data_IF_104727395865
#
_entry.id   IF_104727395865
#
_cell.length_a   1.000
_cell.length_b   1.000
_cell.length_c   1.000
_cell.angle_alpha   90.00
_cell.angle_beta   90.00
_cell.angle_gamma   90.00
#
_symmetry.space_group_name_H-M   'P 1'
#
loop_
_entity.id
_entity.type
_entity.pdbx_description
1 polymer ?
#
# COMPACT_ATOMS: atom_id res chain seq x y z
N UNK A 1 -8.61 -47.38 -62.47
CA UNK A 1 -9.07 -47.01 -62.16
C UNK A 1 -8.62 -46.67 -60.54
N UNK A 2 -7.81 -46.75 -60.02
CA UNK A 2 -6.59 -46.46 -58.94
C UNK A 2 -6.05 -45.01 -58.81
N UNK A 3 -5.90 -44.63 -59.83
CA UNK A 3 -5.37 -42.97 -60.35
C UNK A 3 -6.52 -42.11 -60.25
N UNK A 4 -7.62 -42.67 -60.37
CA UNK A 4 -8.65 -41.97 -60.08
C UNK A 4 -9.19 -41.58 -58.46
N UNK A 5 -9.48 -42.75 -57.82
CA UNK A 5 -9.65 -43.24 -56.78
C UNK A 5 -8.18 -42.93 -55.83
N UNK A 6 -7.41 -42.54 -55.90
CA UNK A 6 -6.21 -41.68 -55.31
C UNK A 6 -6.20 -40.77 -55.52
N UNK A 7 -6.97 -39.56 -56.40
CA UNK A 7 -7.00 -38.27 -56.52
C UNK A 7 -8.26 -37.87 -55.65
N UNK A 8 -9.53 -38.82 -55.74
CA UNK A 8 -10.71 -38.32 -55.06
C UNK A 8 -10.02 -38.62 -53.86
N UNK A 9 -9.61 -39.38 -53.24
CA UNK A 9 -9.23 -39.56 -51.69
C UNK A 9 -8.31 -38.33 -51.11
N UNK A 10 -7.37 -37.92 -51.89
CA UNK A 10 -6.37 -36.36 -51.31
C UNK A 10 -7.35 -35.32 -51.64
N UNK A 11 -8.31 -35.55 -52.38
CA UNK A 11 -9.42 -34.07 -52.45
C UNK A 11 -10.13 -34.24 -51.53
N UNK A 12 -11.01 -35.65 -50.67
CA UNK A 12 -11.59 -35.13 -49.62
C UNK A 12 -11.16 -35.10 -48.14
N UNK A 13 -9.85 -35.43 -48.60
CA UNK A 13 -9.04 -35.18 -47.65
C UNK A 13 -8.50 -33.60 -47.15
N UNK A 14 -8.29 -32.90 -48.29
CA UNK A 14 -8.13 -31.47 -48.56
C UNK A 14 -9.41 -30.61 -48.50
N UNK A 15 -10.83 -31.39 -48.55
CA UNK A 15 -12.05 -30.78 -48.01
C UNK A 15 -12.77 -31.33 -46.80
N UNK A 16 -12.14 -32.02 -46.59
CA UNK A 16 -12.62 -32.59 -44.69
C UNK A 16 -11.87 -31.81 -44.15
N UNK A 17 -10.60 -31.43 -43.89
CA UNK A 17 -10.22 -30.79 -43.06
C UNK A 17 -10.11 -29.49 -42.66
N UNK A 18 -10.70 -28.49 -43.52
CA UNK A 18 -11.09 -26.77 -43.07
C UNK A 18 -12.17 -27.10 -42.90
N UNK A 19 -13.30 -28.50 -42.67
CA UNK A 19 -15.09 -28.83 -41.96
C UNK A 19 -14.41 -29.17 -40.56
N UNK A 20 -13.54 -29.79 -40.52
CA UNK A 20 -13.10 -31.02 -38.98
C UNK A 20 -13.02 -29.61 -37.82
N UNK A 21 -12.02 -28.69 -38.53
CA UNK A 21 -11.59 -27.46 -37.37
C UNK A 21 -12.83 -27.13 -36.95
N UNK A 22 -13.32 -26.45 -37.50
CA UNK A 22 -14.93 -25.64 -36.94
C UNK A 22 -15.35 -26.44 -36.18
N UNK A 23 -15.76 -27.78 -36.58
CA UNK A 23 -16.90 -29.08 -36.17
C UNK A 23 -16.13 -29.29 -34.34
N UNK A 24 -14.89 -29.37 -34.56
CA UNK A 24 -14.21 -29.60 -33.09
C UNK A 24 -14.74 -28.42 -32.34
N UNK A 25 -14.51 -27.60 -31.96
CA UNK A 25 -14.96 -26.54 -31.36
C UNK A 25 -16.50 -26.32 -31.23
N UNK A 26 -17.52 -27.22 -32.25
CA UNK A 26 -18.80 -27.13 -31.62
C UNK A 26 -18.51 -28.20 -30.73
N UNK A 27 -18.06 -29.19 -31.13
CA UNK A 27 -17.91 -30.75 -29.92
C UNK A 27 -17.21 -30.28 -28.75
N UNK A 28 -16.74 -29.30 -28.86
CA UNK A 28 -15.16 -29.18 -27.25
C UNK A 28 -16.09 -27.76 -27.05
N UNK A 29 -17.50 -27.15 -26.97
CA UNK A 29 -17.84 -26.21 -26.92
C UNK A 29 -18.29 -26.24 -25.34
N UNK A 30 -18.35 -27.07 -24.81
CA UNK A 30 -19.08 -27.10 -22.97
C UNK A 30 -17.68 -27.68 -22.12
N UNK A 31 -16.92 -28.37 -22.57
CA UNK A 31 -15.36 -28.49 -22.35
C UNK A 31 -14.68 -26.99 -22.22
N UNK A 32 -14.65 -26.04 -23.01
CA UNK A 32 -14.12 -24.88 -23.30
C UNK A 32 -14.33 -23.78 -22.14
N UNK A 33 -15.94 -23.71 -21.95
CA UNK A 33 -16.50 -23.33 -20.61
C UNK A 33 -16.59 -23.64 -19.43
N UNK A 34 -16.03 -24.57 -19.11
CA UNK A 34 -15.98 -25.51 -18.10
C UNK A 34 -14.73 -25.47 -17.40
N UNK A 35 -13.66 -25.54 -18.67
CA UNK A 35 -12.50 -24.90 -18.37
C UNK A 35 -12.37 -23.27 -18.20
N UNK A 36 -13.16 -22.27 -18.89
CA UNK A 36 -12.94 -21.11 -18.39
C UNK A 36 -13.62 -20.73 -17.21
N UNK A 37 -14.52 -21.86 -16.80
CA UNK A 37 -15.48 -21.54 -15.15
C UNK A 37 -14.68 -21.98 -13.97
N UNK A 38 -13.40 -22.98 -14.18
CA UNK A 38 -12.76 -23.50 -13.32
C UNK A 38 -11.40 -22.93 -13.25
N UNK A 39 -10.99 -21.60 -14.69
CA UNK A 39 -9.95 -20.81 -14.57
C UNK A 39 -10.61 -19.23 -14.10
N UNK A 40 -11.57 -18.88 -13.75
CA UNK A 40 -12.13 -17.88 -13.15
C UNK A 40 -12.58 -18.00 -11.88
N UNK A 41 -12.94 -19.47 -11.65
CA UNK A 41 -13.16 -19.51 -9.90
C UNK A 41 -11.83 -19.36 -9.11
N UNK A 42 -10.63 -19.96 -9.51
CA UNK A 42 -9.13 -20.12 -9.44
C UNK A 42 -8.69 -18.48 -8.93
N UNK A 43 -8.95 -17.31 -10.05
CA UNK A 43 -8.64 -16.28 -10.46
C UNK A 43 -9.23 -15.46 -8.96
N UNK A 44 -10.66 -15.58 -8.74
CA UNK A 44 -11.54 -15.48 -7.79
C UNK A 44 -11.14 -15.40 -6.30
N UNK A 45 -10.55 -16.47 -6.53
CA UNK A 45 -9.68 -16.68 -4.94
C UNK A 45 -8.82 -16.35 -4.76
N UNK A 46 -7.98 -16.28 -5.97
CA UNK A 46 -6.29 -15.44 -5.48
C UNK A 46 -6.76 -14.02 -5.41
N UNK A 47 -7.83 -13.69 -6.19
CA UNK A 47 -7.86 -12.04 -5.88
C UNK A 47 -8.55 -11.86 -4.40
N UNK A 48 -9.16 -12.63 -3.69
CA UNK A 48 -9.68 -12.73 -2.70
C UNK A 48 -8.84 -12.61 -1.45
N UNK A 49 -7.69 -13.95 -1.84
CA UNK A 49 -6.47 -13.57 -0.90
C UNK A 49 -6.11 -12.60 -0.96
N UNK A 50 -5.47 -11.95 -2.11
CA UNK A 50 -4.68 -10.54 -2.16
C UNK A 50 -5.74 -9.52 -1.71
N UNK A 51 -7.14 -9.19 -1.88
CA UNK A 51 -7.60 -8.26 -1.56
C UNK A 51 -7.63 -8.63 0.33
N UNK A 52 -7.59 -9.40 0.81
CA UNK A 52 -7.48 -9.74 2.37
C UNK A 52 -6.15 -8.87 3.26
N UNK A 53 -5.13 -9.41 2.20
CA UNK A 53 -3.72 -8.62 2.49
C UNK A 53 -3.72 -7.42 2.35
N UNK A 54 -4.11 -6.74 1.11
CA UNK A 54 -3.99 -5.49 1.10
C UNK A 54 -5.13 -5.13 1.95
N UNK A 55 -6.12 -5.37 2.41
CA UNK A 55 -6.94 -4.58 3.59
C UNK A 55 -6.39 -4.72 4.69
N UNK A 56 -5.83 -5.80 4.95
CA UNK A 56 -4.81 -5.74 6.54
C UNK A 56 -4.03 -4.78 6.56
N UNK A 57 -2.87 -4.80 5.57
CA UNK A 57 -2.14 -3.62 5.18
C UNK A 57 -2.88 -2.40 5.81
N UNK A 58 -3.85 -2.19 5.26
CA UNK A 58 -4.69 -0.69 5.17
C UNK A 58 -4.98 -0.73 6.60
N UNK A 59 -5.01 -1.49 7.17
CA UNK A 59 -5.35 -1.45 8.85
C UNK A 59 -4.31 -1.39 9.48
N UNK A 60 -2.84 -1.84 9.25
CA UNK A 60 -2.02 -1.17 9.39
C UNK A 60 -1.34 -0.07 9.15
N UNK A 61 -1.75 0.58 8.26
CA UNK A 61 -1.53 2.43 8.04
C UNK A 61 -0.36 2.03 7.04
N UNK A 62 0.02 0.78 6.13
CA UNK A 62 0.71 0.75 5.27
C UNK A 62 0.68 1.01 3.77
N UNK A 63 1.38 1.07 2.79
CA UNK A 63 1.29 1.72 1.32
C UNK A 63 1.07 0.68 0.74
N UNK A 64 -0.13 0.15 0.00
CA UNK A 64 -0.23 -0.48 -1.44
C UNK A 64 0.55 -0.37 -2.45
N UNK A 65 1.54 -1.01 -2.63
CA UNK A 65 1.95 -1.00 -4.17
C UNK A 65 1.00 -0.92 -5.09
N UNK A 66 1.10 0.07 -6.26
CA UNK A 66 0.38 0.03 -7.37
C UNK A 66 -0.22 -0.90 -8.59
N UNK A 67 1.54 -1.80 -8.49
CA UNK A 67 1.28 -2.91 -9.19
C UNK A 67 -0.10 -3.96 -9.08
N UNK A 68 -0.23 -3.88 -7.51
CA UNK A 68 -1.47 -4.69 -6.99
C UNK A 68 -2.58 -3.73 -7.43
N UNK A 69 -2.64 -2.82 -6.74
CA UNK A 69 -3.79 -2.09 -7.02
C UNK A 69 -4.46 -2.59 -8.89
N UNK A 70 -3.54 -2.05 -9.33
CA UNK A 70 -3.62 -2.44 -10.84
C UNK A 70 -4.22 -3.74 -11.74
N UNK A 71 -3.20 -4.68 -10.60
CA UNK A 71 -3.53 -6.31 -10.85
C UNK A 71 -4.98 -6.60 -10.94
N UNK A 72 -5.56 -6.21 -9.20
CA UNK A 72 -7.25 -6.03 -8.82
C UNK A 72 -7.96 -5.36 -9.62
N UNK A 73 -7.79 -3.96 -10.13
CA UNK A 73 -8.26 -3.99 -11.45
C UNK A 73 -8.46 -4.70 -12.45
N UNK A 74 -7.44 -5.17 -13.12
CA UNK A 74 -7.37 -6.22 -14.29
C UNK A 74 -8.23 -7.41 -13.91
N UNK A 75 -7.70 -7.96 -13.00
CA UNK A 75 -9.01 -9.21 -12.60
C UNK A 75 -10.79 -8.70 -12.53
N UNK A 76 -10.81 -7.35 -11.98
CA UNK A 76 -12.62 -7.19 -11.86
C UNK A 76 -13.34 -6.82 -13.39
N UNK A 77 -12.10 -6.58 -14.19
CA UNK A 77 -12.87 -6.53 -15.30
C UNK A 77 -12.88 -7.34 -16.12
N UNK A 78 -11.59 -8.51 -16.32
CA UNK A 78 -11.25 -9.56 -16.85
C UNK A 78 -12.64 -10.52 -16.08
N UNK A 79 -13.43 -10.72 -14.75
CA UNK A 79 -14.45 -10.91 -14.25
C UNK A 79 -15.70 -11.10 -14.80
N UNK A 80 -15.55 -9.58 -15.15
CA UNK A 80 -16.91 -9.02 -15.55
C UNK A 80 -17.07 -9.52 -17.35
N UNK A 81 -15.65 -9.50 -18.15
CA UNK A 81 -16.17 -9.70 -19.53
C UNK A 81 -16.26 -11.26 -19.53
N UNK A 82 -16.33 -11.87 -18.37
CA UNK A 82 -16.46 -13.64 -18.54
C UNK A 82 -17.93 -14.22 -17.93
N UNK A 83 -18.22 -13.13 -17.18
CA UNK A 83 -19.79 -12.67 -16.87
C UNK A 83 -20.79 -12.42 -18.03
N UNK A 84 -20.22 -11.65 -18.85
CA UNK A 84 -20.89 -11.06 -20.17
C UNK A 84 -20.93 -11.94 -21.33
N UNK A 85 -19.71 -12.69 -21.30
CA UNK A 85 -19.86 -13.96 -22.11
C UNK A 85 -20.60 -15.26 -21.75
N UNK A 86 -20.41 -15.71 -20.13
CA UNK A 86 -21.54 -16.46 -19.64
C UNK A 86 -23.20 -16.29 -20.56
N UNK A 87 -23.53 -14.91 -19.81
CA UNK A 87 -24.78 -14.03 -19.92
C UNK A 87 -24.94 -14.79 -22.10
N UNK A 88 -23.95 -14.36 -22.77
CA UNK A 88 -24.42 -14.29 -24.43
C UNK A 88 -24.55 -15.61 -24.62
N UNK A 89 -24.05 -16.87 -23.92
CA UNK A 89 -24.15 -18.03 -23.65
C UNK A 89 -25.39 -18.70 -23.64
N UNK A 90 -25.81 -18.26 -22.64
CA UNK A 90 -27.32 -18.56 -22.09
C UNK A 90 -28.58 -18.18 -23.27
N UNK A 91 -28.68 -16.61 -23.82
CA UNK A 91 -28.95 -16.31 -24.62
C UNK A 91 -29.05 -16.65 -25.86
N UNK A 92 -27.95 -17.58 -26.01
CA UNK A 92 -27.81 -18.26 -27.75
C UNK A 92 -28.21 -19.27 -27.63
N UNK A 93 -28.47 -20.28 -26.40
CA UNK A 93 -28.76 -21.57 -26.30
C UNK A 93 -30.90 -21.29 -26.07
N UNK A 94 -31.27 -19.98 -25.88
CA UNK A 94 -32.63 -20.15 -25.78
C UNK A 94 -33.39 -19.37 -27.33
N UNK A 95 -32.49 -19.67 -28.61
CA UNK A 95 -33.03 -19.32 -29.42
C UNK A 95 -33.52 -19.97 -30.50
N UNK A 96 -33.84 -21.72 -30.03
CA UNK A 96 -34.41 -22.14 -31.04
C UNK A 96 -36.41 -22.53 -30.64
N UNK A 97 -36.78 -22.85 -31.39
CA UNK A 97 -38.04 -23.06 -31.35
C UNK A 97 -38.15 -25.18 -30.86
N UNK A 98 -38.26 -25.45 -29.85
CA UNK A 98 -38.33 -26.80 -29.44
C UNK A 98 -37.31 -27.21 -29.55
N UNK A 99 -35.62 -26.52 -29.38
CA UNK A 99 -34.38 -27.36 -28.89
C UNK A 99 -33.58 -28.10 -29.66
N UNK A 100 -34.09 -28.10 -31.14
CA UNK A 100 -33.59 -29.05 -31.75
C UNK A 100 -32.57 -28.67 -32.87
N UNK A 101 -31.87 -27.42 -33.15
CA UNK A 101 -30.72 -27.01 -33.30
C UNK A 101 -30.09 -25.68 -33.21
N UNK A 102 -28.86 -26.02 -32.53
CA UNK A 102 -28.29 -25.03 -31.97
C UNK A 102 -27.32 -24.44 -32.77
N UNK A 103 -27.17 -22.83 -32.98
CA UNK A 103 -26.58 -22.42 -34.14
C UNK A 103 -25.04 -22.49 -34.05
N UNK A 104 -24.58 -23.51 -34.95
CA UNK A 104 -23.09 -23.67 -35.01
C UNK A 104 -21.85 -22.75 -34.87
N UNK A 105 -22.30 -21.54 -35.99
CA UNK A 105 -21.76 -20.21 -36.11
C UNK A 105 -21.38 -19.36 -34.81
N UNK A 106 -22.50 -19.68 -34.12
CA UNK A 106 -22.46 -18.38 -32.66
C UNK A 106 -21.79 -19.83 -31.99
N UNK A 107 -22.48 -21.07 -31.84
CA UNK A 107 -21.13 -22.38 -31.01
C UNK A 107 -19.96 -21.89 -31.17
N UNK A 108 -19.40 -21.80 -32.32
CA UNK A 108 -18.03 -22.19 -32.64
C UNK A 108 -17.54 -20.53 -32.40
N UNK A 109 -17.79 -19.28 -32.50
CA UNK A 109 -17.48 -18.17 -31.85
C UNK A 109 -17.26 -18.01 -30.50
N UNK A 110 -18.14 -18.54 -29.53
CA UNK A 110 -18.09 -18.25 -28.56
C UNK A 110 -17.28 -19.60 -28.54
N UNK A 111 -17.13 -20.59 -28.13
CA UNK A 111 -16.41 -21.31 -28.20
C UNK A 111 -14.99 -20.96 -27.99
N UNK A 112 -14.32 -20.63 -29.34
CA UNK A 112 -13.06 -19.65 -29.30
C UNK A 112 -12.77 -18.62 -28.80
N UNK A 113 -13.89 -17.71 -28.48
CA UNK A 113 -13.70 -16.99 -27.00
C UNK A 113 -13.53 -17.72 -25.76
N UNK A 114 -14.50 -18.60 -25.56
CA UNK A 114 -14.21 -19.16 -23.85
C UNK A 114 -12.86 -19.43 -23.93
N UNK A 115 -11.66 -20.03 -25.23
CA UNK A 115 -10.89 -20.47 -24.73
C UNK A 115 -9.71 -19.39 -24.80
N UNK A 116 -9.99 -18.63 -25.73
CA UNK A 116 -9.26 -17.28 -25.64
C UNK A 116 -8.87 -16.66 -24.41
N UNK A 117 -10.31 -16.00 -23.60
CA UNK A 117 -10.32 -16.00 -22.43
C UNK A 117 -9.81 -16.75 -21.09
N UNK A 118 -10.02 -18.23 -21.19
CA UNK A 118 -9.33 -19.21 -20.10
C UNK A 118 -8.08 -18.85 -20.22
N UNK A 119 -7.20 -18.32 -21.73
CA UNK A 119 -5.55 -18.62 -21.39
C UNK A 119 -5.23 -17.08 -20.95
N UNK A 120 -5.98 -16.01 -20.88
CA UNK A 120 -5.60 -15.16 -20.34
C UNK A 120 -6.10 -14.80 -18.79
N UNK A 121 -7.11 -15.65 -18.86
CA UNK A 121 -7.12 -15.61 -17.37
C UNK A 121 -5.96 -16.17 -16.29
N UNK A 122 -4.96 -18.01 -17.27
CA UNK A 122 -3.97 -18.40 -16.65
C UNK A 122 -3.03 -17.31 -16.45
N UNK A 123 -2.60 -16.29 -17.48
CA UNK A 123 -1.32 -15.47 -17.47
C UNK A 123 -1.99 -14.71 -16.45
N UNK A 124 -3.09 -13.84 -16.26
CA UNK A 124 -3.43 -12.77 -15.37
C UNK A 124 -3.44 -13.72 -13.99
N UNK A 125 -3.46 -14.46 -13.74
CA UNK A 125 -3.43 -15.45 -12.14
C UNK A 125 -2.09 -15.68 -11.75
N UNK A 126 -0.77 -16.15 -13.03
CA UNK A 126 0.32 -16.14 -12.54
C UNK A 126 0.90 -14.49 -11.98
N UNK A 127 0.77 -13.37 -12.37
CA UNK A 127 1.15 -13.00 -12.32
C UNK A 127 0.28 -11.71 -10.92
N UNK A 128 -0.27 -12.24 -10.13
CA UNK A 128 -1.42 -12.78 -9.33
C UNK A 128 -0.38 -12.83 -7.93
N UNK A 129 0.43 -13.39 -8.47
CA UNK A 129 1.47 -14.34 -7.27
C UNK A 129 2.08 -12.41 -6.77
N UNK A 130 1.93 -12.64 -5.48
CA UNK A 130 2.96 -11.38 -5.23
C UNK A 130 3.64 -11.92 -3.62
N UNK A 131 4.98 -11.38 -3.62
CA UNK A 131 5.45 -11.79 -2.03
C UNK A 131 5.49 -11.01 -1.34
N UNK A 132 4.77 -9.62 -1.80
CA UNK A 132 4.41 -8.48 -0.80
C UNK A 132 3.25 -7.78 -1.11
N UNK A 133 2.47 -7.55 -0.14
CA UNK A 133 1.25 -6.34 -1.39
C UNK A 133 1.61 -4.94 -0.79
N UNK A 134 2.33 -4.88 0.06
CA UNK A 134 2.75 -3.33 0.64
C UNK A 134 4.20 -3.25 1.00
N UNK A 135 4.41 -1.79 1.30
CA UNK A 135 5.05 -1.42 1.87
C UNK A 135 5.24 -0.33 3.27
N UNK A 136 5.69 -0.74 4.08
CA UNK A 136 5.50 0.03 5.36
C UNK A 136 5.97 1.54 5.54
N UNK A 137 4.27 2.33 5.76
CA UNK A 137 3.94 3.45 5.57
C UNK A 137 4.84 3.75 7.24
N UNK A 138 5.39 5.20 7.57
CA UNK A 138 5.36 5.18 8.90
C UNK A 138 4.10 5.97 9.34
N UNK A 139 3.72 5.14 10.45
CA UNK A 139 2.33 5.76 11.11
C UNK A 139 2.27 7.41 11.39
N UNK A 140 1.54 8.11 10.53
CA UNK A 140 1.26 9.37 11.04
C UNK A 140 0.30 9.66 12.35
N UNK A 141 1.52 10.15 12.98
CA UNK A 141 1.01 10.77 14.32
C UNK A 141 -0.49 11.31 14.47
N UNK A 142 -1.53 10.45 15.10
CA UNK A 142 -2.90 10.23 15.14
C UNK A 142 -3.17 12.25 15.97
N UNK A 143 -2.85 12.97 16.32
CA UNK A 143 -2.68 13.85 16.44
C UNK A 143 -2.49 15.53 15.91
N UNK A 144 -2.00 14.71 14.79
CA UNK A 144 -2.02 15.24 13.34
C UNK A 144 -3.04 15.53 12.46
N UNK A 145 -3.54 14.43 12.66
CA UNK A 145 -5.20 14.61 12.25
C UNK A 145 -6.55 15.14 12.78
N UNK A 146 -6.26 15.51 13.97
CA UNK A 146 -7.56 15.91 15.13
C UNK A 146 -7.00 17.86 14.34
N UNK A 147 -7.64 17.86 13.72
CA UNK A 147 -8.92 19.57 14.35
C UNK A 147 -9.28 19.52 15.24
N UNK A 148 -8.66 19.25 16.34
CA UNK A 148 -9.14 19.78 17.94
C UNK A 148 -8.66 21.60 17.71
N UNK A 149 -9.89 22.25 17.95
CA UNK A 149 -10.41 23.51 17.46
C UNK A 149 -9.35 24.35 18.36
N UNK A 150 -7.79 24.63 18.15
CA UNK A 150 -7.22 25.11 18.47
C UNK A 150 -8.15 26.94 18.52
N UNK A 151 -8.47 26.72 19.43
CA UNK A 151 -8.87 28.52 20.09
C UNK A 151 -7.85 29.45 19.68
N UNK A 152 -8.43 30.34 18.57
CA UNK A 152 -6.85 31.34 18.14
C UNK A 152 -7.61 32.35 19.24
N UNK A 153 -6.52 32.08 20.81
CA UNK A 153 -6.53 33.26 21.22
C UNK A 153 -5.14 34.41 20.06
N UNK A 154 -6.12 35.40 20.44
CA UNK A 154 -4.71 36.09 19.61
C UNK A 154 -3.78 36.27 20.52
N UNK A 155 -3.49 36.36 21.54
CA UNK A 155 -2.48 36.48 22.77
C UNK A 155 -1.51 35.20 22.33
N UNK A 156 -1.35 34.44 21.52
CA UNK A 156 -0.69 33.13 21.39
C UNK A 156 -0.28 33.11 20.12
N UNK A 157 -0.98 33.87 19.15
CA UNK A 157 -0.54 33.97 17.57
C UNK A 157 0.46 34.44 17.40
N UNK A 158 1.57 35.25 18.15
CA UNK A 158 3.24 35.62 17.92
C UNK A 158 4.10 35.05 18.33
N UNK A 159 3.86 34.40 19.68
CA UNK A 159 4.14 32.98 20.12
C UNK A 159 4.34 32.19 18.79
N UNK A 160 3.51 31.57 18.64
CA UNK A 160 3.48 30.30 17.38
C UNK A 160 4.32 31.04 16.15
N UNK A 161 4.07 32.00 15.86
CA UNK A 161 4.95 32.59 14.71
C UNK A 161 6.36 32.91 15.08
N UNK A 162 6.41 33.08 15.98
CA UNK A 162 8.26 33.15 16.25
C UNK A 162 8.94 31.66 16.77
N UNK A 163 7.96 30.66 16.90
CA UNK A 163 8.45 29.24 16.67
C UNK A 163 8.70 28.99 15.12
N UNK A 164 7.23 28.86 14.76
CA UNK A 164 7.42 28.60 13.22
C UNK A 164 8.64 29.51 11.91
N UNK A 165 8.79 30.71 12.55
CA UNK A 165 9.85 31.17 11.99
C UNK A 165 11.49 30.96 12.20
N UNK A 166 11.33 30.85 13.27
CA UNK A 166 12.47 30.03 13.90
C UNK A 166 13.29 28.95 13.25
N UNK A 167 12.22 28.33 13.34
CA UNK A 167 12.33 26.87 12.61
C UNK A 167 12.45 26.88 11.29
N UNK A 168 12.24 27.65 10.47
CA UNK A 168 12.13 28.07 8.95
C UNK A 168 13.90 27.82 9.19
N UNK A 169 14.37 28.78 9.85
CA UNK A 169 15.54 29.54 10.03
C UNK A 169 16.77 28.13 10.69
N UNK A 170 17.42 27.54 9.45
CA UNK A 170 18.67 27.03 9.86
C UNK A 170 19.65 26.93 11.03
N UNK A 171 19.47 28.43 10.97
CA UNK A 171 20.92 28.83 12.27
C UNK A 171 20.13 28.18 13.78
N UNK A 172 19.00 27.49 13.87
CA UNK A 172 18.59 27.05 15.27
C UNK A 172 17.51 25.51 15.05
N UNK A 173 18.36 24.83 15.36
CA UNK A 173 17.96 23.47 15.34
C UNK A 173 16.92 22.77 16.97
N UNK A 174 17.13 23.86 17.75
CA UNK A 174 16.30 23.37 19.25
C UNK A 174 15.33 24.50 19.98
N UNK A 175 14.13 24.11 20.36
CA UNK A 175 13.26 25.66 20.93
C UNK A 175 13.00 24.99 21.94
N UNK A 176 12.97 25.67 23.14
CA UNK A 176 12.34 25.32 24.43
C UNK A 176 11.23 26.07 24.69
N UNK A 177 10.05 25.40 24.71
CA UNK A 177 8.82 25.88 25.31
C UNK A 177 8.97 26.07 26.77
N UNK A 178 8.90 26.84 28.22
CA UNK A 178 8.73 26.43 29.23
C UNK A 178 7.37 27.90 29.65
N UNK A 179 7.02 27.28 31.05
CA UNK A 179 6.23 27.93 31.35
C UNK A 179 4.93 27.13 32.30
N UNK A 180 4.08 28.10 33.08
CA UNK A 180 3.26 27.25 34.43
C UNK A 180 2.42 26.27 33.97
N UNK A 181 2.03 25.39 34.84
CA UNK A 181 1.67 24.30 34.52
C UNK A 181 -0.39 24.60 33.74
N UNK A 182 -0.83 23.48 33.34
CA UNK A 182 -2.28 24.56 33.06
C UNK A 182 -2.34 25.41 31.94
N UNK A 183 -1.25 26.55 31.22
CA UNK A 183 -1.48 27.42 30.20
C UNK A 183 -0.92 26.91 28.88
N UNK A 184 -1.28 25.14 28.57
CA UNK A 184 -1.41 25.21 27.09
C UNK A 184 -0.43 25.16 26.70
N UNK A 185 0.76 24.53 26.87
CA UNK A 185 2.09 24.57 25.97
C UNK A 185 2.13 23.55 25.15
N UNK A 186 1.60 22.29 25.67
CA UNK A 186 1.72 20.89 25.27
C UNK A 186 0.46 21.27 23.93
N UNK A 187 -0.58 22.09 23.97
CA UNK A 187 -1.20 22.65 22.93
C UNK A 187 -0.65 23.71 21.83
N UNK A 188 0.57 24.69 22.55
CA UNK A 188 1.09 25.32 21.52
C UNK A 188 2.02 24.64 20.78
N UNK A 189 2.44 23.29 21.44
CA UNK A 189 3.42 22.68 20.72
C UNK A 189 2.93 21.78 19.51
N UNK A 190 2.13 21.21 19.95
CA UNK A 190 1.02 20.35 19.21
C UNK A 190 0.05 21.35 17.42
N UNK A 191 0.07 22.44 18.39
CA UNK A 191 -0.61 23.46 16.89
C UNK A 191 0.93 23.43 15.93
N UNK A 192 2.02 23.87 16.46
CA UNK A 192 2.87 24.29 15.59
C UNK A 192 3.45 23.28 14.74
N UNK A 193 3.76 21.65 15.28
CA UNK A 193 3.59 20.83 14.70
C UNK A 193 2.65 20.18 13.48
N UNK A 194 1.34 20.46 13.99
CA UNK A 194 0.55 20.31 12.61
C UNK A 194 0.75 21.70 11.89
N UNK A 195 0.78 22.68 11.87
CA UNK A 195 1.23 23.87 10.82
C UNK A 195 2.56 23.70 9.94
N UNK A 196 3.48 23.22 10.71
CA UNK A 196 4.97 22.72 9.90
C UNK A 196 4.66 21.44 8.74
N UNK A 197 4.00 20.46 9.13
CA UNK A 197 3.38 19.82 8.55
C UNK A 197 2.25 20.06 7.18
N UNK A 198 1.52 20.89 7.40
CA UNK A 198 0.76 21.17 6.53
C UNK A 198 1.22 21.99 5.48
N UNK A 199 2.11 23.05 6.08
CA UNK A 199 2.74 23.64 5.55
C UNK A 199 4.29 23.56 4.59
N UNK A 200 4.27 21.82 4.67
CA UNK A 200 5.42 21.26 4.20
C UNK A 200 6.84 22.00 4.56
N UNK A 201 6.94 22.46 5.61
CA UNK A 201 8.63 23.05 6.35
C UNK A 201 9.05 21.64 6.57
N UNK A 202 8.50 20.96 7.45
CA UNK A 202 8.74 19.10 7.61
C UNK A 202 7.84 18.38 6.93
N UNK A 203 8.33 17.07 5.94
CA UNK A 203 8.14 16.36 5.85
C UNK A 203 7.56 15.07 6.56
N UNK A 204 8.04 15.22 7.92
CA UNK A 204 7.55 14.33 9.19
C UNK A 204 7.49 15.14 10.70
N UNK A 205 6.58 15.12 11.31
CA UNK A 205 6.79 15.11 12.45
C UNK A 205 6.70 13.83 13.37
N UNK A 206 7.49 13.53 14.38
CA UNK A 206 7.24 13.17 14.82
C UNK A 206 7.18 13.71 16.18
N UNK A 207 6.39 12.89 17.63
CA UNK A 207 6.36 13.12 18.53
C UNK A 207 7.08 12.10 20.15
N UNK A 208 7.69 12.32 21.27
CA UNK A 208 8.36 10.87 21.64
C UNK A 208 8.21 11.62 23.22
N UNK A 209 7.76 10.93 24.20
CA UNK A 209 7.29 11.30 25.54
C UNK A 209 9.09 11.13 25.99
N UNK A 210 9.32 12.12 26.82
CA UNK A 210 10.41 12.17 27.91
C UNK A 210 9.58 11.59 29.14
N UNK A 211 10.29 10.98 29.91
CA UNK A 211 9.88 10.39 31.19
C UNK A 211 11.47 11.24 31.91
N UNK A 212 10.50 11.49 33.28
CA UNK A 212 11.58 12.06 34.76
C UNK A 212 12.99 11.27 34.89
N UNK A 213 13.26 10.31 34.17
CA UNK A 213 14.63 9.98 34.35
C UNK A 213 14.38 9.10 32.63
N UNK A 214 15.37 10.39 31.72
CA UNK A 214 15.77 10.39 30.45
C UNK A 214 16.55 9.42 30.35
N UNK A 215 16.02 7.75 29.56
CA UNK A 215 16.69 6.75 29.41
C UNK A 215 16.79 6.85 27.81
N UNK A 216 17.99 7.36 27.34
CA UNK A 216 17.95 7.52 26.08
C UNK A 216 17.94 6.36 24.63
N UNK A 217 17.67 5.03 25.48
CA UNK A 217 17.62 4.08 25.33
C UNK A 217 16.05 4.11 24.49
N UNK A 218 15.08 4.19 25.10
CA UNK A 218 13.64 4.29 25.16
C UNK A 218 13.50 5.21 23.97
N UNK A 219 13.92 6.55 24.71
CA UNK A 219 13.48 7.24 23.57
C UNK A 219 14.02 7.27 22.10
N UNK A 220 14.80 7.02 21.90
CA UNK A 220 15.63 6.44 21.02
C UNK A 220 15.23 4.87 19.88
N UNK A 221 14.36 4.55 20.71
CA UNK A 221 13.71 2.90 20.55
C UNK A 221 12.22 3.40 19.98
N UNK A 222 11.50 4.50 20.48
CA UNK A 222 10.17 5.46 20.27
C UNK A 222 10.31 6.10 19.07
N UNK A 223 12.11 6.86 18.69
CA UNK A 223 11.81 7.59 17.77
C UNK A 223 12.35 6.83 16.73
N UNK A 224 12.97 5.61 16.63
CA UNK A 224 13.54 4.64 15.52
C UNK A 224 11.87 3.85 14.87
N UNK A 225 11.11 3.23 15.67
CA UNK A 225 9.60 2.57 15.85
C UNK A 225 8.90 3.40 14.86
N UNK A 226 8.93 4.71 15.14
CA UNK A 226 8.29 6.03 14.47
C UNK A 226 8.89 6.91 13.28
N UNK A 227 10.02 5.99 12.92
CA UNK A 227 10.86 6.28 11.64
C UNK A 227 11.18 5.26 10.71
N UNK A 228 10.45 3.95 11.16
CA UNK A 228 10.02 2.43 10.27
C UNK A 228 11.60 1.95 10.46
N UNK A 229 12.47 2.33 11.25
CA UNK A 229 13.63 1.65 11.57
C UNK A 229 13.54 0.49 12.48
N UNK A 230 13.97 -0.39 12.07
CA UNK A 230 14.22 -1.88 13.93
C UNK A 230 15.21 -1.75 14.69
N UNK A 231 15.11 -1.70 15.70
CA UNK A 231 15.87 -2.17 16.30
C UNK A 231 16.10 -2.55 16.95
N UNK A 232 17.11 -4.10 16.49
CA UNK A 232 17.13 -5.53 16.88
C UNK A 232 18.07 -5.27 17.95
N UNK A 233 17.68 -5.20 19.20
CA UNK A 233 18.27 -5.61 20.48
C UNK A 233 18.94 -6.95 19.81
N UNK A 234 19.75 -7.23 20.02
CA UNK A 234 20.80 -8.96 20.38
C UNK A 234 19.92 -10.00 20.25
N UNK A 235 19.83 -10.19 19.10
CA UNK A 235 20.60 -12.15 19.48
C UNK A 235 21.17 -12.50 17.95
N UNK A 236 21.87 -13.38 17.84
CA UNK A 236 22.64 -14.04 16.75
C UNK A 236 22.41 -13.85 15.49
N UNK A 237 22.89 -13.63 14.57
CA UNK A 237 22.81 -13.44 13.32
C UNK A 237 22.17 -12.54 11.87
N UNK A 238 23.03 -11.92 11.72
CA UNK A 238 22.11 -11.27 10.12
C UNK A 238 21.47 -10.03 10.18
N UNK A 239 21.18 -8.84 10.44
CA UNK A 239 22.24 -7.34 9.99
C UNK A 239 22.84 -6.87 10.74
N UNK A 240 24.01 -6.89 10.57
CA UNK A 240 24.48 -5.65 11.62
C UNK A 240 25.24 -4.66 11.22
N UNK A 241 23.78 -3.48 11.17
CA UNK A 241 24.28 -2.17 10.74
C UNK A 241 24.98 -1.60 12.07
N UNK A 242 26.04 -1.22 11.76
CA UNK A 242 27.26 -0.67 12.45
C UNK A 242 26.52 0.51 13.44
N UNK A 243 26.50 0.82 14.83
CA UNK A 243 25.39 1.82 15.46
C UNK A 243 26.15 3.01 14.60
N UNK A 244 27.05 3.46 14.25
CA UNK A 244 27.57 4.84 14.00
C UNK A 244 27.05 4.74 12.04
N UNK A 245 26.76 3.82 11.60
CA UNK A 245 26.22 3.88 10.08
C UNK A 245 24.73 3.52 10.50
N UNK A 246 24.09 3.08 10.99
CA UNK A 246 22.98 3.30 11.61
C UNK A 246 22.21 4.81 11.66
N UNK A 247 22.71 5.43 12.58
CA UNK A 247 23.24 6.84 12.78
C UNK A 247 23.25 8.00 11.87
N UNK A 248 24.39 7.32 10.81
CA UNK A 248 24.69 8.26 9.19
C UNK A 248 22.92 8.05 8.50
N UNK A 249 22.45 7.03 8.92
CA UNK A 249 21.32 6.79 7.79
C UNK A 249 20.27 7.33 8.59
N UNK A 250 20.69 7.73 10.16
CA UNK A 250 19.05 8.45 11.03
C UNK A 250 19.30 9.61 10.77
N UNK A 251 20.61 10.19 10.71
CA UNK A 251 20.72 11.84 10.14
C UNK A 251 20.76 12.21 8.91
N UNK A 252 20.74 11.24 8.07
CA UNK A 252 20.11 11.37 6.43
C UNK A 252 18.65 11.56 6.45
N UNK A 253 18.09 10.85 7.08
CA UNK A 253 16.48 10.55 6.92
C UNK A 253 16.02 11.88 8.34
N UNK A 254 16.42 11.95 8.77
CA UNK A 254 15.94 12.55 10.16
C UNK A 254 16.14 14.57 9.19
N UNK A 255 16.76 14.90 8.31
CA UNK A 255 17.02 15.88 8.40
C UNK A 255 15.85 16.48 7.40
N UNK A 256 15.04 16.06 7.74
CA UNK A 256 13.33 16.82 7.25
C UNK A 256 12.41 16.33 8.22
N UNK A 257 12.55 16.21 9.52
CA UNK A 257 11.95 14.97 10.74
C UNK A 257 12.06 16.35 12.28
N UNK A 258 10.62 16.88 12.49
CA UNK A 258 10.68 17.49 13.41
C UNK A 258 10.42 16.51 15.02
N UNK A 259 10.73 16.62 15.63
CA UNK A 259 11.01 15.86 17.09
C UNK A 259 10.17 16.80 17.85
N UNK A 260 8.85 16.32 18.78
CA UNK A 260 8.25 17.14 19.83
C UNK A 260 8.52 16.05 20.92
N UNK A 261 9.61 16.64 21.92
CA UNK A 261 9.45 16.11 22.94
C UNK A 261 8.57 16.54 24.41
N UNK A 262 7.61 15.70 24.54
CA UNK A 262 6.59 16.19 25.36
C UNK A 262 7.28 15.99 27.25
N UNK A 263 7.41 16.62 28.17
CA UNK A 263 7.83 16.11 29.54
C UNK A 263 6.58 16.46 30.11
N UNK A 264 6.91 15.25 31.20
CA UNK A 264 6.18 15.14 32.15
C UNK A 264 6.57 15.43 33.32
N UNK A 265 6.69 16.92 33.66
CA UNK A 265 6.98 17.93 35.13
C UNK A 265 8.73 17.80 35.26
N UNK A 266 9.09 18.03 36.50
CA UNK A 266 10.42 18.74 36.70
C UNK A 266 11.50 17.82 37.11
N UNK A 267 12.95 18.27 36.17
CA UNK A 267 13.85 17.90 36.02
C UNK A 267 15.12 19.11 36.44
N UNK A 268 16.08 18.37 37.24
CA UNK A 268 17.52 18.78 37.93
C UNK A 268 18.49 18.16 37.11
N UNK A 269 18.85 18.95 36.02
CA UNK A 269 20.02 18.56 35.05
C UNK A 269 19.96 19.31 33.92
N UNK A 270 21.17 18.71 33.13
CA UNK A 270 21.01 19.49 31.74
C UNK A 270 20.36 18.90 30.35
N UNK A 271 19.26 18.59 29.80
CA UNK A 271 18.99 18.07 28.73
C UNK A 271 19.93 17.59 27.79
N UNK A 272 20.82 18.14 27.38
CA UNK A 272 21.71 18.23 26.18
C UNK A 272 22.25 17.17 25.95
N UNK A 273 22.76 16.64 27.22
CA UNK A 273 23.57 15.20 27.44
C UNK A 273 22.88 14.33 27.58
N UNK A 274 21.88 14.09 27.68
CA UNK A 274 20.52 13.03 27.14
C UNK A 274 20.01 12.49 25.78
N UNK A 275 20.06 13.68 25.15
CA UNK A 275 19.42 13.62 24.18
C UNK A 275 20.37 13.39 22.95
N UNK A 276 20.17 12.22 21.93
CA UNK A 276 20.86 11.93 21.07
C UNK A 276 21.52 13.11 20.13
N UNK A 277 22.35 12.88 19.87
CA UNK A 277 23.90 14.19 19.11
C UNK A 277 23.21 14.37 17.65
N UNK A 278 21.87 13.67 17.21
CA UNK A 278 21.61 13.82 15.90
C UNK A 278 20.30 14.59 16.04
N UNK A 279 19.79 14.86 17.07
CA UNK A 279 18.61 15.53 17.55
C UNK A 279 18.86 17.19 17.67
N UNK A 280 20.21 17.34 17.68
CA UNK A 280 20.58 18.79 17.64
C UNK A 280 21.05 18.90 15.95
N UNK A 281 20.84 18.18 15.52
CA UNK A 281 20.73 18.30 13.59
C UNK A 281 19.89 17.98 13.84
N UNK A 282 18.13 18.58 13.78
CA UNK A 282 17.31 18.72 13.34
C UNK A 282 16.50 19.52 14.13
N UNK A 283 15.23 20.04 13.63
CA UNK A 283 14.11 20.94 14.26
C UNK A 283 13.34 20.25 15.20
N UNK A 284 13.87 20.45 16.52
CA UNK A 284 13.34 19.67 17.63
C UNK A 284 12.91 20.53 18.59
N UNK A 285 11.57 20.92 19.15
CA UNK A 285 10.91 21.47 20.00
C UNK A 285 11.05 20.62 21.37
N UNK A 286 11.20 21.16 22.50
CA UNK A 286 10.99 20.65 24.21
C UNK A 286 10.13 21.56 24.77
N UNK A 287 9.52 20.84 25.54
CA UNK A 287 8.58 21.39 26.40
C UNK A 287 9.28 21.14 27.87
N UNK A 288 9.60 22.25 28.37
CA UNK A 288 10.71 22.48 29.76
C UNK A 288 9.43 22.88 30.93
N UNK A 289 9.77 21.79 32.20
CA UNK A 289 9.38 22.13 32.96
C UNK A 289 9.95 23.90 33.86
N UNK A 290 8.76 24.51 34.61
CA UNK A 290 9.01 25.24 35.79
C UNK A 290 10.89 25.65 35.69
N UNK A 291 11.78 26.04 35.18
CA UNK A 291 13.02 26.44 36.18
C UNK A 291 12.63 26.41 37.55
#
# INVERSE_FOLDING_TARGET
>A
MDIVISVAAKVTEYLVAPIIHPFTYCCTYKTNFEKLNNEVDKLRNARDNVQYKVDDSRIKWDGIQQHVEEWLITVDEAINEVETLIEDKEKSNNRCLKGLCPNLKTRYQLSKKAEREANAIVGLHEKGRFDSVSFRTIPEETWLKSTLDFMHFESRKSTLKEILDALSNRNFNMIGVYGMGGIGKTTLVKEVGRQVKENNLFEKVISSRVSQTPQTKNIQGEIAEKIGLELTEQSHVCVRIPIGIYWRQLCKKLCNFMTVSMKKEKFRGSIGHHLPSCLLTVGTILILPRP
#
